data_IF_975732479056
#
_entry.id   IF_975732479056
#
_cell.length_a   1.000
_cell.length_b   1.000
_cell.length_c   1.000
_cell.angle_alpha   90.00
_cell.angle_beta   90.00
_cell.angle_gamma   90.00
#
_symmetry.space_group_name_H-M   'P 1'
#
loop_
_entity.id
_entity.type
_entity.pdbx_description
1 polymer ?
#
# COMPACT_ATOMS: atom_id res chain seq x y z
N UNK A 1 0.94 7.28 11.21
CA UNK A 1 1.29 5.45 11.55
C UNK A 1 2.21 5.37 10.78
N UNK A 2 3.12 4.83 11.69
CA UNK A 2 4.36 4.07 11.37
C UNK A 2 3.89 3.07 10.69
N UNK A 3 4.85 3.29 8.60
CA UNK A 3 4.76 2.43 8.21
C UNK A 3 5.24 1.02 8.74
N UNK A 4 4.33 -0.22 8.43
CA UNK A 4 4.76 -1.31 9.21
C UNK A 4 5.68 -2.24 7.88
N UNK A 5 6.77 -2.44 7.67
CA UNK A 5 7.58 -3.17 7.12
C UNK A 5 7.66 -4.73 8.00
N UNK A 6 7.25 -5.91 7.11
CA UNK A 6 7.46 -6.59 7.85
C UNK A 6 8.87 -7.48 7.71
N UNK A 7 8.97 -8.30 9.24
CA UNK A 7 10.41 -8.98 8.47
C UNK A 7 10.34 -9.83 7.64
N UNK A 8 11.91 -10.52 7.69
CA UNK A 8 12.00 -11.39 6.25
C UNK A 8 11.42 -12.67 6.84
N UNK A 9 11.47 -13.53 6.07
CA UNK A 9 10.78 -15.00 6.28
C UNK A 9 11.48 -15.49 7.21
N UNK A 10 12.90 -15.38 7.38
CA UNK A 10 14.06 -15.72 8.35
C UNK A 10 14.24 -15.64 9.23
N UNK A 11 13.21 -14.22 10.00
CA UNK A 11 13.90 -13.56 10.35
C UNK A 11 13.50 -14.22 12.11
N UNK A 12 14.64 -13.79 13.00
CA UNK A 12 15.04 -14.55 14.38
C UNK A 12 14.73 -13.83 15.57
N UNK A 13 13.94 -13.74 16.72
CA UNK A 13 14.05 -13.07 18.05
C UNK A 13 15.72 -13.13 18.62
N UNK A 14 15.95 -11.34 18.61
CA UNK A 14 17.57 -11.25 19.14
C UNK A 14 17.48 -11.20 21.17
N UNK A 15 16.68 -11.14 21.45
CA UNK A 15 16.46 -10.15 22.77
C UNK A 15 17.29 -9.36 23.30
N UNK A 16 17.45 -8.57 22.59
CA UNK A 16 18.20 -7.22 23.03
C UNK A 16 16.94 -6.14 23.19
N UNK A 17 17.26 -5.26 24.31
CA UNK A 17 16.88 -3.80 24.51
C UNK A 17 16.37 -3.16 23.18
N UNK A 18 17.48 -3.19 22.64
CA UNK A 18 17.35 -2.35 20.69
C UNK A 18 16.36 -3.21 20.05
N UNK A 19 16.19 -4.42 19.85
CA UNK A 19 15.33 -5.11 19.07
C UNK A 19 13.68 -5.41 19.41
N UNK A 20 13.66 -4.89 20.82
CA UNK A 20 11.99 -5.05 21.42
C UNK A 20 10.69 -4.90 20.67
N UNK A 21 10.79 -4.02 19.69
CA UNK A 21 9.68 -3.78 18.78
C UNK A 21 9.69 -5.19 17.52
N UNK A 22 10.85 -5.14 16.77
CA UNK A 22 11.54 -6.31 16.33
C UNK A 22 10.70 -7.79 16.28
N UNK A 23 11.44 -7.65 17.19
CA UNK A 23 11.26 -9.33 18.35
C UNK A 23 9.89 -9.19 18.49
N UNK A 24 9.59 -8.53 18.70
CA UNK A 24 7.63 -8.53 19.02
C UNK A 24 6.79 -8.88 17.88
N UNK A 25 7.04 -8.55 16.93
CA UNK A 25 6.59 -8.90 15.60
C UNK A 25 6.80 -9.94 15.16
N UNK A 26 8.05 -10.71 15.39
CA UNK A 26 8.55 -11.94 14.43
C UNK A 26 7.87 -12.59 15.31
N UNK A 27 7.91 -12.70 16.64
CA UNK A 27 6.96 -13.77 17.43
C UNK A 27 5.47 -13.90 17.13
N UNK A 28 4.95 -12.47 16.86
CA UNK A 28 4.01 -12.36 16.41
C UNK A 28 2.92 -13.04 15.01
N UNK A 29 4.26 -13.14 14.49
CA UNK A 29 4.09 -13.32 12.75
C UNK A 29 3.98 -15.20 12.98
N UNK A 30 4.76 -15.61 14.17
CA UNK A 30 5.54 -16.80 14.40
C UNK A 30 3.98 -17.55 14.80
N UNK A 31 3.12 -16.88 15.72
CA UNK A 31 2.39 -16.96 16.40
C UNK A 31 0.82 -17.36 16.19
N UNK A 32 0.70 -16.36 15.16
CA UNK A 32 -0.40 -16.10 14.52
C UNK A 32 -0.77 -16.36 12.67
N UNK A 33 0.65 -16.26 12.21
CA UNK A 33 0.84 -16.16 10.95
C UNK A 33 0.86 -14.80 10.14
N UNK A 34 1.61 -14.79 8.94
CA UNK A 34 1.62 -13.84 8.61
C UNK A 34 0.44 -12.87 7.87
N UNK A 35 -0.99 -14.00 7.86
CA UNK A 35 -2.19 -12.85 7.03
C UNK A 35 -2.65 -12.28 8.61
N UNK A 36 -2.36 -12.85 9.39
CA UNK A 36 -2.95 -12.07 10.96
C UNK A 36 -2.25 -11.04 11.13
N UNK A 37 -0.97 -11.13 10.87
CA UNK A 37 0.19 -9.56 10.92
C UNK A 37 -0.37 -8.49 9.67
N UNK A 38 -0.33 -9.30 8.75
CA UNK A 38 -0.97 -8.12 7.56
C UNK A 38 -2.23 -7.19 7.73
N UNK A 39 -3.72 -7.88 8.11
CA UNK A 39 -4.96 -7.65 8.80
C UNK A 39 -4.52 -6.52 9.78
N UNK A 40 -4.03 -7.02 11.23
CA UNK A 40 -3.64 -6.63 12.49
C UNK A 40 -2.67 -5.12 11.49
N UNK A 41 -2.00 -5.05 11.37
CA UNK A 41 -1.22 -3.79 10.71
C UNK A 41 -1.74 -3.03 9.62
N UNK A 42 -2.03 -3.39 8.61
CA UNK A 42 -2.77 -2.84 7.32
C UNK A 42 -2.24 -2.70 6.41
N UNK A 43 -0.88 -4.30 7.00
CA UNK A 43 -0.01 -4.06 5.46
C UNK A 43 -0.73 -4.03 4.11
N UNK A 44 -2.01 -4.36 3.47
CA UNK A 44 -2.93 -4.39 2.80
C UNK A 44 -2.83 -2.52 1.77
N UNK A 45 -2.58 -2.04 2.63
CA UNK A 45 -2.97 -1.08 2.24
C UNK A 45 -2.41 -0.06 1.22
N UNK A 46 -0.95 -0.02 1.51
CA UNK A 46 0.25 -0.14 0.91
C UNK A 46 -0.02 -0.50 -0.81
N UNK A 47 -0.04 -1.90 -0.76
CA UNK A 47 -0.47 -2.48 -2.32
C UNK A 47 -1.85 -1.70 -2.82
N UNK A 48 -2.61 -1.16 -2.14
CA UNK A 48 -4.16 -0.83 -2.84
C UNK A 48 -3.54 0.63 -3.22
N UNK A 49 -3.14 1.35 -2.41
CA UNK A 49 -2.11 2.47 -3.15
C UNK A 49 -1.46 2.97 -4.30
N UNK A 50 -0.34 1.88 -4.16
CA UNK A 50 0.29 1.28 -4.91
C UNK A 50 0.09 0.78 -6.54
N UNK A 51 -1.37 0.10 -6.50
CA UNK A 51 -2.35 -0.52 -7.65
C UNK A 51 -2.83 0.59 -8.06
N UNK A 52 -3.35 1.59 -7.19
CA UNK A 52 -4.16 3.09 -7.64
C UNK A 52 -3.16 3.70 -8.56
N UNK A 53 -1.85 3.82 -7.71
CA UNK A 53 -0.73 5.08 -8.64
C UNK A 53 -0.19 4.29 -10.43
N UNK A 54 -0.22 3.17 -9.93
CA UNK A 54 -0.20 2.03 -11.14
C UNK A 54 -0.67 2.68 -12.61
N UNK A 55 -2.11 2.46 -12.05
CA UNK A 55 -3.79 2.99 -12.82
C UNK A 55 -3.65 4.17 -13.26
N UNK A 56 -3.59 4.87 -12.07
CA UNK A 56 -2.95 6.54 -12.78
C UNK A 56 -2.01 6.70 -13.92
N UNK A 57 -1.08 5.87 -13.63
CA UNK A 57 0.27 6.31 -14.67
C UNK A 57 -0.15 5.64 -15.81
N UNK A 58 -0.72 4.40 -15.76
CA UNK A 58 -0.97 3.30 -17.07
C UNK A 58 -2.16 4.72 -18.19
N UNK A 59 -3.09 5.46 -17.66
CA UNK A 59 -3.96 5.77 -18.15
C UNK A 59 -4.02 7.04 -18.47
N UNK A 60 -3.63 8.17 -17.77
CA UNK A 60 -3.36 9.38 -17.55
C UNK A 60 -1.92 9.64 -18.38
N UNK A 61 -0.77 8.90 -17.56
CA UNK A 61 0.56 9.24 -17.97
C UNK A 61 1.49 9.71 -16.58
N UNK A 62 2.67 9.73 -16.94
CA UNK A 62 4.28 8.96 -15.57
C UNK A 62 4.36 10.34 -15.73
N UNK A 63 3.58 11.85 -16.21
CA UNK A 63 3.78 13.03 -15.76
C UNK A 63 2.92 13.93 -15.83
N UNK A 64 2.64 15.36 -14.86
CA UNK A 64 2.14 16.26 -15.33
C UNK A 64 1.80 17.31 -16.14
N UNK A 65 0.81 17.10 -17.06
CA UNK A 65 1.20 17.90 -18.51
C UNK A 65 2.00 19.23 -18.33
N UNK A 66 0.85 19.92 -17.27
CA UNK A 66 1.19 21.56 -17.02
C UNK A 66 2.41 21.87 -15.90
N UNK A 67 3.13 22.88 -16.60
CA UNK A 67 4.52 23.64 -16.18
C UNK A 67 4.12 24.39 -15.74
N UNK A 68 3.61 25.07 -15.26
CA UNK A 68 3.66 26.10 -13.69
C UNK A 68 2.66 24.95 -13.24
N UNK A 69 3.49 25.89 -11.48
CA UNK A 69 3.53 24.98 -10.20
C UNK A 69 1.75 25.14 -9.95
N UNK A 70 1.14 26.37 -9.97
CA UNK A 70 -0.42 26.24 -9.64
C UNK A 70 -1.03 25.81 -10.41
N UNK A 71 -0.78 25.23 -12.01
CA UNK A 71 -1.04 24.70 -12.59
C UNK A 71 -1.44 22.96 -12.47
N UNK A 72 -0.04 22.67 -11.62
CA UNK A 72 0.23 21.30 -11.33
C UNK A 72 -0.86 20.59 -10.49
N UNK A 73 -0.89 21.69 -9.25
CA UNK A 73 -1.63 21.89 -8.22
C UNK A 73 -3.25 21.20 -8.81
N UNK A 74 -3.66 22.14 -9.69
CA UNK A 74 -5.16 21.76 -10.05
C UNK A 74 -5.31 20.87 -11.07
N UNK A 75 -4.06 19.93 -11.64
CA UNK A 75 -4.06 18.72 -12.66
C UNK A 75 -3.51 18.38 -11.09
N UNK A 76 -2.95 17.81 -10.36
CA UNK A 76 -3.46 17.26 -9.33
C UNK A 76 -4.81 17.07 -8.76
N UNK A 77 -5.44 17.67 -8.31
CA UNK A 77 -6.62 18.04 -7.77
C UNK A 77 -8.06 17.28 -8.35
N UNK A 78 -7.52 17.70 -9.91
CA UNK A 78 -8.94 16.84 -11.19
C UNK A 78 -8.28 15.48 -11.36
N UNK A 79 -6.55 15.05 -11.18
CA UNK A 79 -6.05 13.41 -10.94
C UNK A 79 -7.14 12.84 -9.90
N UNK A 80 -6.98 13.55 -8.72
CA UNK A 80 -7.52 12.84 -7.29
C UNK A 80 -8.82 12.87 -7.52
N UNK A 81 -9.99 13.41 -8.00
CA UNK A 81 -11.34 13.37 -8.26
C UNK A 81 -11.51 12.27 -9.28
N UNK A 82 -10.60 12.21 -10.17
CA UNK A 82 -11.12 10.94 -10.94
C UNK A 82 -10.83 9.76 -10.51
N UNK A 83 -9.61 9.21 -9.24
CA UNK A 83 -9.53 8.45 -8.83
C UNK A 83 -10.44 8.25 -8.02
N UNK A 84 -10.79 9.39 -7.14
CA UNK A 84 -12.30 8.92 -6.01
C UNK A 84 -13.89 8.26 -7.23
N UNK A 85 -13.92 8.61 -8.63
CA UNK A 85 -14.68 8.46 -9.11
C UNK A 85 -14.83 6.96 -9.28
N UNK A 86 -13.26 6.75 -9.83
CA UNK A 86 -13.07 5.35 -10.64
C UNK A 86 -13.12 4.66 -9.12
N UNK A 87 -12.79 4.88 -7.83
CA UNK A 87 -13.17 4.23 -6.76
C UNK A 87 -14.54 3.86 -6.39
N UNK A 88 -15.23 4.76 -6.77
CA UNK A 88 -16.38 4.47 -6.80
C UNK A 88 -17.25 3.18 -7.61
N UNK A 89 -16.74 2.91 -8.87
CA UNK A 89 -17.32 1.79 -9.53
C UNK A 89 -16.54 0.41 -8.89
N UNK A 90 -15.78 0.54 -7.53
CA UNK A 90 -15.91 -1.14 -7.11
C UNK A 90 -14.18 -1.60 -7.69
N UNK A 91 -14.23 -2.63 -7.41
CA UNK A 91 -12.46 -3.37 -7.81
C UNK A 91 -13.55 -4.34 -9.02
N UNK A 92 -12.34 -4.49 -10.08
CA UNK A 92 -12.99 -5.36 -11.02
C UNK A 92 -12.63 -7.21 -10.78
N UNK A 93 -14.19 -7.72 -10.76
CA UNK A 93 -14.12 -8.97 -10.27
C UNK A 93 -13.41 -10.18 -11.56
N UNK A 94 -12.41 -10.85 -10.85
CA UNK A 94 -11.85 -11.68 -11.87
C UNK A 94 -12.56 -13.01 -11.79
N UNK A 95 -13.25 -13.15 -12.70
CA UNK A 95 -14.14 -14.62 -12.87
C UNK A 95 -12.56 -15.96 -13.44
N UNK A 96 -12.86 -16.52 -12.92
CA UNK A 96 -11.97 -17.99 -13.41
C UNK A 96 -12.69 -18.88 -14.48
N UNK A 97 -11.78 -18.51 -16.11
CA UNK A 97 -12.97 -19.31 -17.16
C UNK A 97 -13.21 -20.97 -16.85
N UNK A 98 -13.97 -21.33 -16.59
CA UNK A 98 -14.21 -22.48 -16.75
C UNK A 98 -13.75 -23.57 -17.81
#
# INVERSE_FOLDING_TARGET
>A
MLPVIPPPANAVVHNQPATRWHDHLVRYIKDKGIHAFRNKYGYGQRALVEAQISRIKRCIGARLLTRKTESQQREGVIIANLVNLWNSFGKAVCVKNA
#
